data_IF_550149008455
#
_entry.id   IF_550149008455
#
_cell.length_a   1.000
_cell.length_b   1.000
_cell.length_c   1.000
_cell.angle_alpha   90.00
_cell.angle_beta   90.00
_cell.angle_gamma   90.00
#
_symmetry.space_group_name_H-M   'P 1'
#
loop_
_entity.id
_entity.type
_entity.pdbx_description
1 polymer ?
#
# COMPACT_ATOMS: atom_id res chain seq x y z
N UNK A 1 -20.80 -34.61 22.77
CA UNK A 1 -20.40 -34.52 21.18
C UNK A 1 -19.24 -33.85 20.97
N UNK A 2 -18.58 -34.13 20.13
CA UNK A 2 -17.32 -33.83 19.78
C UNK A 2 -17.36 -32.12 19.67
N UNK A 3 -16.16 -31.10 20.36
CA UNK A 3 -15.91 -29.40 20.05
C UNK A 3 -16.19 -29.81 19.01
N UNK A 4 -16.95 -28.71 18.31
CA UNK A 4 -16.82 -28.24 16.68
C UNK A 4 -15.66 -27.50 16.57
N UNK A 5 -14.95 -27.72 15.54
CA UNK A 5 -13.68 -26.77 15.19
C UNK A 5 -13.40 -26.01 13.99
N UNK A 6 -13.28 -25.01 13.73
CA UNK A 6 -13.22 -23.54 12.92
C UNK A 6 -12.36 -23.58 12.60
N UNK A 7 -11.62 -23.50 10.88
CA UNK A 7 -10.23 -22.80 10.93
C UNK A 7 -10.57 -21.33 10.40
N UNK A 8 -10.13 -20.62 10.61
CA UNK A 8 -9.66 -19.10 10.84
C UNK A 8 -8.55 -19.29 9.49
N UNK A 9 -8.71 -18.66 8.41
CA UNK A 9 -7.92 -18.81 7.05
C UNK A 9 -7.25 -17.24 7.48
N UNK A 10 -6.25 -16.74 7.44
CA UNK A 10 -5.38 -15.42 7.75
C UNK A 10 -4.67 -15.14 6.55
N UNK A 11 -5.14 -14.04 6.10
CA UNK A 11 -4.52 -13.03 4.43
C UNK A 11 -3.73 -11.68 5.18
N UNK A 12 -4.86 -11.54 4.38
CA UNK A 12 -3.92 -9.92 4.56
C UNK A 12 -4.87 -8.49 5.79
N UNK A 13 -4.97 -9.86 6.84
CA UNK A 13 -6.41 -9.51 7.79
C UNK A 13 -5.38 -9.62 9.10
N UNK A 14 -4.11 -9.23 9.69
CA UNK A 14 -3.21 -9.90 10.53
C UNK A 14 -3.33 -9.29 11.80
N UNK A 15 -4.37 -9.64 12.41
CA UNK A 15 -5.11 -8.59 13.52
C UNK A 15 -6.10 -9.71 14.70
N UNK A 16 -5.86 -9.32 15.17
CA UNK A 16 -7.18 -10.02 16.40
C UNK A 16 -8.25 -9.24 16.86
N UNK A 17 -8.15 -7.96 16.92
CA UNK A 17 -9.12 -6.83 17.20
C UNK A 17 -9.58 -6.49 15.77
N UNK A 18 -11.02 -6.34 15.78
CA UNK A 18 -12.21 -6.27 14.49
C UNK A 18 -12.10 -6.91 13.80
N UNK A 19 -11.73 -8.21 13.91
CA UNK A 19 -11.62 -9.43 12.67
C UNK A 19 -13.14 -9.81 12.88
N UNK A 20 -14.19 -9.71 11.55
CA UNK A 20 -15.45 -10.90 11.63
C UNK A 20 -14.91 -12.08 11.60
N UNK A 21 -13.96 -12.77 10.71
CA UNK A 21 -13.91 -14.29 10.71
C UNK A 21 -13.47 -15.08 12.38
N UNK A 22 -12.60 -14.35 12.67
CA UNK A 22 -11.92 -14.59 13.98
C UNK A 22 -13.05 -14.47 15.11
N UNK A 23 -13.96 -13.46 14.98
CA UNK A 23 -15.17 -13.16 15.81
C UNK A 23 -15.97 -14.71 15.55
N UNK A 24 -16.58 -14.98 14.28
CA UNK A 24 -17.59 -15.66 13.45
C UNK A 24 -16.82 -17.27 14.45
N UNK A 25 -15.77 -17.58 14.16
CA UNK A 25 -15.10 -18.70 14.61
C UNK A 25 -15.48 -19.00 16.22
N UNK A 26 -14.91 -17.42 16.82
CA UNK A 26 -15.24 -17.90 18.38
C UNK A 26 -16.35 -18.50 18.95
N UNK A 27 -17.33 -18.06 18.06
CA UNK A 27 -18.57 -17.92 18.62
C UNK A 27 -19.11 -19.37 18.60
N UNK A 28 -18.40 -20.55 17.84
CA UNK A 28 -18.54 -21.74 17.23
C UNK A 28 -18.10 -22.83 18.36
N UNK A 29 -17.08 -22.34 18.49
CA UNK A 29 -16.13 -23.70 19.39
C UNK A 29 -14.49 -23.30 19.63
N UNK A 30 -13.84 -24.47 18.95
CA UNK A 30 -12.63 -24.74 18.80
C UNK A 30 -12.19 -23.67 17.44
N UNK A 31 -10.98 -23.11 17.63
CA UNK A 31 -10.30 -22.33 16.42
C UNK A 31 -8.89 -22.47 16.29
N UNK A 32 -8.88 -22.91 15.27
CA UNK A 32 -7.73 -23.28 14.08
C UNK A 32 -6.95 -21.89 13.50
N UNK A 33 -6.21 -21.23 13.99
CA UNK A 33 -5.67 -19.70 12.96
C UNK A 33 -4.70 -20.84 11.54
N UNK A 34 -4.69 -20.40 10.54
CA UNK A 34 -3.80 -21.03 9.94
C UNK A 34 -3.23 -19.92 8.68
N UNK A 35 -2.22 -19.70 8.21
CA UNK A 35 -1.96 -18.79 7.27
C UNK A 35 -0.90 -19.28 5.95
N UNK A 36 -1.19 -19.85 4.99
CA UNK A 36 -0.78 -19.94 3.55
C UNK A 36 -0.55 -19.41 2.72
N UNK A 37 1.53 -19.54 2.65
CA UNK A 37 2.42 -18.91 1.73
C UNK A 37 1.98 -19.76 0.64
N UNK A 38 0.77 -18.94 -0.36
CA UNK A 38 0.82 -19.24 -1.91
C UNK A 38 1.41 -18.58 -2.79
N UNK A 39 2.40 -18.46 -2.90
CA UNK A 39 2.54 -16.92 -3.89
C UNK A 39 2.38 -16.79 -5.27
N UNK A 40 2.64 -18.17 -5.69
CA UNK A 40 1.92 -18.73 -7.36
C UNK A 40 0.59 -17.75 -7.63
N UNK A 41 -0.69 -18.48 -6.47
CA UNK A 41 -1.88 -17.75 -6.50
C UNK A 41 -2.25 -16.12 -6.63
N UNK A 42 -1.54 -15.23 -6.40
CA UNK A 42 -1.41 -13.97 -6.13
C UNK A 42 -1.79 -13.71 -7.87
N UNK A 43 -1.43 -14.43 -8.71
CA UNK A 43 -1.40 -14.05 -10.22
C UNK A 43 -0.10 -13.90 -10.64
N UNK A 44 -0.47 -12.20 -11.39
CA UNK A 44 1.01 -11.43 -12.13
C UNK A 44 1.27 -10.68 -10.72
N UNK A 45 1.21 -10.82 -9.89
CA UNK A 45 1.61 -9.22 -8.89
C UNK A 45 2.19 -10.41 -7.50
N UNK A 46 2.66 -11.36 -7.94
CA UNK A 46 3.33 -12.14 -6.30
C UNK A 46 3.95 -10.97 -5.30
N UNK A 47 3.62 -11.19 -3.96
CA UNK A 47 4.30 -10.02 -2.93
C UNK A 47 6.19 -10.03 -3.22
N UNK A 48 6.02 -8.47 -3.53
CA UNK A 48 7.48 -7.89 -3.25
C UNK A 48 8.61 -7.97 -2.41
N UNK A 49 9.58 -7.62 -2.38
CA UNK A 49 11.09 -8.02 -1.35
C UNK A 49 9.95 -7.21 -0.13
N UNK A 50 9.82 -5.71 0.19
CA UNK A 50 9.63 -5.18 1.05
C UNK A 50 8.03 -6.00 1.87
N UNK A 51 7.15 -6.28 0.99
CA UNK A 51 6.04 -6.78 1.28
C UNK A 51 6.41 -7.84 1.86
N UNK A 52 7.09 -8.83 1.23
CA UNK A 52 7.65 -10.57 2.07
C UNK A 52 8.31 -9.75 3.32
N UNK A 53 9.23 -9.00 3.49
CA UNK A 53 10.04 -8.72 4.58
C UNK A 53 9.17 -8.10 5.78
N UNK A 54 7.98 -7.21 5.76
CA UNK A 54 6.83 -6.52 6.37
C UNK A 54 6.20 -7.32 7.01
N UNK A 55 5.64 -8.64 5.91
CA UNK A 55 4.65 -10.14 6.20
C UNK A 55 5.53 -10.99 6.90
N UNK A 56 6.65 -11.33 7.52
CA UNK A 56 7.79 -11.80 8.43
C UNK A 56 7.23 -11.49 9.79
N UNK A 57 7.46 -10.04 9.74
CA UNK A 57 7.30 -9.67 10.97
C UNK A 57 5.67 -9.70 11.44
N UNK A 58 4.71 -9.27 10.91
CA UNK A 58 3.19 -8.99 11.01
C UNK A 58 2.99 -10.85 11.18
N UNK A 59 3.67 -11.61 11.03
CA UNK A 59 3.18 -13.39 11.29
C UNK A 59 3.40 -13.16 12.75
N UNK A 60 5.28 -12.95 12.97
CA UNK A 60 5.74 -13.39 14.16
C UNK A 60 5.07 -12.54 15.05
N UNK A 61 4.59 -11.44 14.98
CA UNK A 61 3.49 -10.64 16.01
C UNK A 61 2.27 -11.28 15.93
N UNK A 62 1.71 -11.60 15.17
CA UNK A 62 0.34 -12.10 15.32
C UNK A 62 0.65 -13.50 15.97
N UNK A 63 1.61 -14.27 15.65
CA UNK A 63 1.36 -15.96 16.40
C UNK A 63 1.89 -15.46 17.72
N UNK A 64 2.44 -14.02 18.09
CA UNK A 64 2.64 -13.87 19.86
C UNK A 64 1.32 -13.33 20.07
N UNK A 65 0.65 -12.86 19.45
CA UNK A 65 -0.64 -12.13 20.13
C UNK A 65 -1.78 -13.77 20.23
N UNK A 66 -1.63 -14.23 19.12
CA UNK A 66 -2.48 -15.56 19.48
C UNK A 66 -2.33 -16.58 20.63
N UNK A 67 -0.94 -16.78 20.63
CA UNK A 67 -0.10 -17.38 21.72
C UNK A 67 -0.76 -16.78 23.17
N UNK A 68 -0.56 -15.37 23.52
CA UNK A 68 -1.35 -15.19 24.26
C UNK A 68 -2.50 -15.42 24.57
N UNK A 69 -3.58 -15.92 23.79
CA UNK A 69 -4.78 -16.38 23.78
C UNK A 69 -4.95 -17.88 24.33
N UNK A 70 -3.86 -18.15 24.31
CA UNK A 70 -3.73 -19.70 24.48
C UNK A 70 -3.97 -20.41 22.60
N UNK A 71 -4.18 -19.69 21.94
CA UNK A 71 -4.14 -20.52 20.29
C UNK A 71 -2.35 -20.15 19.92
N UNK A 72 -2.59 -21.13 18.32
CA UNK A 72 -1.49 -21.54 17.80
C UNK A 72 -1.56 -20.48 15.95
N UNK A 73 -0.80 -20.36 15.81
CA UNK A 73 -0.86 -19.64 14.53
C UNK A 73 -0.10 -20.97 13.48
N UNK A 74 -1.13 -21.24 12.62
CA UNK A 74 -0.48 -22.44 11.85
C UNK A 74 0.01 -22.14 11.00
N UNK A 75 1.26 -22.44 10.13
CA UNK A 75 1.95 -22.11 8.80
C UNK A 75 2.21 -23.60 8.13
N UNK A 76 1.80 -22.69 6.22
CA UNK A 76 1.78 -23.70 5.31
C UNK A 76 2.36 -23.02 4.46
N UNK A 77 2.91 -24.25 3.40
CA UNK A 77 2.86 -22.97 2.00
C UNK A 77 2.09 -24.18 0.93
N UNK A 78 1.91 -23.44 0.40
CA UNK A 78 1.46 -25.07 -1.20
C UNK A 78 -0.02 -24.20 -1.91
N UNK A 79 -0.42 -24.73 -2.33
CA UNK A 79 -1.68 -24.43 -3.50
C UNK A 79 -2.83 -24.30 -1.96
N UNK A 80 -4.07 -23.48 -2.14
CA UNK A 80 -4.93 -22.95 -1.00
C UNK A 80 -5.61 -24.08 -0.55
N UNK A 81 -6.48 -24.73 -1.66
CA UNK A 81 -7.28 -25.30 -1.50
C UNK A 81 -6.75 -26.75 -0.63
N UNK A 82 -5.59 -27.22 -1.65
CA UNK A 82 -4.80 -28.94 -1.08
C UNK A 82 -4.68 -28.83 0.11
N UNK A 83 -4.22 -27.85 0.93
CA UNK A 83 -3.75 -27.26 2.18
C UNK A 83 -4.81 -27.48 3.07
N UNK A 84 -6.49 -26.56 2.66
CA UNK A 84 -7.26 -26.52 3.53
C UNK A 84 -8.32 -27.85 3.89
N UNK A 85 -7.99 -28.57 2.88
CA UNK A 85 -8.56 -29.70 2.54
C UNK A 85 -7.96 -30.98 3.36
N UNK A 86 -6.67 -30.97 3.45
CA UNK A 86 -5.74 -31.99 4.49
C UNK A 86 -6.13 -31.35 5.74
N UNK A 87 -6.34 -29.96 6.18
CA UNK A 87 -6.37 -29.65 7.54
C UNK A 87 -7.36 -30.10 8.16
N UNK A 88 -8.13 -29.90 7.23
CA UNK A 88 -10.11 -29.96 7.96
C UNK A 88 -9.98 -32.02 8.40
N UNK A 89 -9.41 -32.68 6.99
CA UNK A 89 -9.43 -34.03 7.46
C UNK A 89 -8.36 -34.06 8.71
N UNK A 90 -6.99 -33.63 9.22
CA UNK A 90 -6.70 -33.90 10.49
C UNK A 90 -7.09 -33.31 11.60
N UNK A 91 -7.86 -32.63 11.44
CA UNK A 91 -8.22 -31.52 12.50
C UNK A 91 -10.16 -31.88 13.03
N UNK A 92 -10.70 -32.69 12.16
CA UNK A 92 -12.09 -32.76 12.44
C UNK A 92 -12.54 -31.64 11.95
N UNK A 93 -12.17 -30.32 11.41
CA UNK A 93 -13.02 -29.45 11.16
C UNK A 93 -14.02 -29.23 10.45
N UNK A 94 -15.20 -28.57 10.78
CA UNK A 94 -16.33 -28.71 9.58
C UNK A 94 -16.82 -27.16 9.00
N UNK A 95 -16.15 -26.34 9.31
CA UNK A 95 -16.19 -24.88 9.15
C UNK A 95 -14.72 -24.30 8.73
N UNK A 96 -14.61 -23.71 7.72
CA UNK A 96 -13.91 -22.35 7.10
C UNK A 96 -14.03 -21.59 7.21
N UNK A 97 -13.55 -20.22 7.61
CA UNK A 97 -14.02 -18.67 7.70
C UNK A 97 -12.74 -17.84 7.09
N UNK A 98 -12.98 -16.86 6.39
CA UNK A 98 -12.24 -16.04 6.47
C UNK A 98 -13.02 -14.38 5.59
N UNK A 99 -11.72 -13.79 6.24
CA UNK A 99 -11.86 -12.29 5.40
C UNK A 99 -11.93 -12.03 3.75
N UNK A 100 -12.61 -11.44 3.23
CA UNK A 100 -12.57 -11.61 1.69
C UNK A 100 -11.69 -10.75 1.24
N UNK A 101 -10.50 -10.49 0.16
CA UNK A 101 -10.04 -9.62 -0.49
C UNK A 101 -10.35 -9.73 -1.60
N UNK A 102 -9.85 -8.62 -2.69
CA UNK A 102 -10.94 -7.52 -3.64
C UNK A 102 -9.94 -7.58 -5.20
N UNK A 103 -8.76 -8.67 -4.89
CA UNK A 103 -7.81 -8.93 -5.96
C UNK A 103 -8.19 -9.79 -6.92
N UNK A 104 -8.26 -9.35 -7.93
CA UNK A 104 -8.89 -10.14 -9.57
C UNK A 104 -8.54 -11.77 -9.36
N UNK A 105 -7.57 -11.89 -9.15
CA UNK A 105 -6.80 -13.14 -9.11
C UNK A 105 -7.61 -14.01 -7.94
N UNK A 106 -7.42 -13.33 -6.66
CA UNK A 106 -7.90 -13.50 -5.69
C UNK A 106 -9.37 -13.96 -5.44
N UNK A 107 -10.06 -13.12 -5.88
CA UNK A 107 -11.45 -13.03 -5.90
C UNK A 107 -11.89 -14.34 -6.50
N UNK A 108 -11.36 -14.96 -7.87
CA UNK A 108 -11.19 -16.16 -8.47
C UNK A 108 -10.72 -17.38 -7.55
N UNK A 109 -9.56 -17.30 -7.17
CA UNK A 109 -9.36 -18.45 -6.33
C UNK A 109 -10.38 -18.83 -5.18
N UNK A 110 -10.75 -17.26 -4.75
CA UNK A 110 -11.45 -17.60 -3.01
C UNK A 110 -12.76 -18.13 -3.47
N UNK A 111 -13.37 -18.05 -4.77
CA UNK A 111 -14.50 -18.53 -5.05
C UNK A 111 -14.20 -20.37 -5.51
N UNK A 112 -13.41 -20.33 -5.85
CA UNK A 112 -12.96 -21.65 -6.22
C UNK A 112 -12.71 -22.46 -5.48
N UNK A 113 -11.95 -22.23 -4.05
CA UNK A 113 -11.92 -22.91 -3.19
C UNK A 113 -12.92 -23.22 -2.01
N UNK A 114 -13.58 -22.06 -2.13
CA UNK A 114 -15.16 -22.25 -1.44
C UNK A 114 -15.88 -23.16 -2.21
N UNK A 115 -16.56 -23.14 -3.51
CA UNK A 115 -17.00 -23.67 -4.30
C UNK A 115 -16.84 -25.15 -4.03
N UNK A 116 -15.35 -25.76 -3.71
CA UNK A 116 -14.95 -26.82 -3.84
C UNK A 116 -15.17 -27.48 -2.37
N UNK A 117 -14.67 -26.52 -1.37
CA UNK A 117 -15.18 -27.36 0.19
C UNK A 117 -16.52 -27.37 0.71
N UNK A 118 -17.14 -26.16 -0.05
CA UNK A 118 -18.62 -26.99 -0.12
C UNK A 118 -19.32 -28.09 -0.59
N UNK A 119 -18.44 -28.20 -1.33
CA UNK A 119 -18.59 -29.56 -2.19
C UNK A 119 -17.96 -31.06 -1.54
N UNK A 120 -16.76 -30.35 -0.55
CA UNK A 120 -16.70 -32.13 0.31
C UNK A 120 -16.65 -31.66 1.48
N UNK A 121 -18.48 -30.92 1.88
CA UNK A 121 -19.62 -31.45 2.89
C UNK A 121 -18.79 -30.26 3.88
N UNK A 122 -18.32 -29.11 3.39
CA UNK A 122 -18.00 -27.99 4.40
C UNK A 122 -18.65 -26.92 4.47
N UNK A 123 -18.52 -26.18 5.72
CA UNK A 123 -18.97 -24.97 5.92
C UNK A 123 -18.44 -23.83 5.76
N UNK A 124 -18.40 -23.30 4.39
CA UNK A 124 -17.33 -22.00 4.33
C UNK A 124 -18.39 -20.35 4.37
N UNK A 125 -17.54 -19.93 5.56
CA UNK A 125 -18.20 -18.12 5.32
C UNK A 125 -17.20 -17.12 5.56
N UNK A 126 -17.70 -16.29 4.56
CA UNK A 126 -16.72 -15.22 4.44
C UNK A 126 -17.41 -13.72 4.63
N UNK A 127 -16.40 -12.94 4.95
CA UNK A 127 -16.48 -12.13 5.83
C UNK A 127 -16.11 -10.35 5.50
N UNK A 128 -16.63 -9.13 5.53
CA UNK A 128 -15.69 -7.69 4.81
C UNK A 128 -15.11 -7.45 6.00
N UNK A 129 -13.75 -7.72 6.09
CA UNK A 129 -12.56 -7.12 7.06
C UNK A 129 -12.07 -6.08 6.52
N UNK A 130 -11.22 -6.01 5.36
CA UNK A 130 -10.42 -5.38 4.91
C UNK A 130 -10.69 -3.60 4.10
N UNK A 131 -12.25 -3.64 3.97
CA UNK A 131 -12.68 -2.18 3.67
C UNK A 131 -13.89 -1.54 4.62
N UNK A 132 -14.30 -0.55 4.43
CA UNK A 132 -15.49 -0.36 4.70
C UNK A 132 -16.98 -0.09 3.83
N UNK A 133 -16.99 -0.14 2.67
CA UNK A 133 -17.61 -0.30 2.32
C UNK A 133 -17.55 -1.44 0.59
N UNK A 134 -18.47 -2.38 0.45
CA UNK A 134 -18.47 -3.47 -0.43
C UNK A 134 -18.15 -3.04 -1.57
N UNK A 135 -17.30 -2.82 -2.76
CA UNK A 135 -17.46 -2.29 -4.37
C UNK A 135 -18.19 -2.64 -4.69
N UNK A 136 -18.98 -3.50 -4.78
CA UNK A 136 -20.06 -3.83 -5.37
C UNK A 136 -21.63 -3.29 -5.33
N UNK A 137 -21.73 -2.60 -4.02
CA UNK A 137 -22.86 -2.25 -3.58
C UNK A 137 -22.75 -0.23 -3.77
N UNK A 138 -22.06 0.15 -3.79
CA UNK A 138 -21.28 1.65 -3.80
C UNK A 138 -21.70 1.99 -5.19
N UNK A 139 -22.62 2.38 -6.22
CA UNK A 139 -22.99 2.20 -7.54
C UNK A 139 -24.18 3.60 -7.36
N UNK A 140 -23.51 4.47 -9.06
CA UNK A 140 -24.41 5.81 -9.07
C UNK A 140 -26.02 5.12 -9.43
N UNK A 141 -27.05 6.50 -9.44
CA UNK A 141 -28.17 6.90 -10.00
C UNK A 141 -28.29 5.88 -11.16
N UNK A 142 -27.51 5.37 -12.04
CA UNK A 142 -28.04 4.65 -13.37
C UNK A 142 -27.43 3.10 -13.04
N UNK A 143 -26.81 3.15 -11.83
CA UNK A 143 -26.28 1.44 -11.50
C UNK A 143 -25.09 1.54 -12.28
N UNK A 144 -24.44 1.89 -12.45
CA UNK A 144 -22.95 1.99 -13.17
C UNK A 144 -21.85 2.29 -12.01
N UNK A 145 -20.84 1.75 -12.09
CA UNK A 145 -19.49 2.53 -11.01
C UNK A 145 -19.31 3.65 -11.22
N UNK A 146 -18.96 4.38 -10.04
CA UNK A 146 -18.07 5.78 -10.11
C UNK A 146 -16.82 5.58 -10.73
N UNK A 147 -16.63 6.84 -11.36
CA UNK A 147 -15.20 6.68 -11.91
C UNK A 147 -14.60 7.89 -11.56
N UNK A 148 -15.55 8.97 -10.95
CA UNK A 148 -15.00 9.77 -9.87
C UNK A 148 -14.97 10.03 -8.30
N UNK A 149 -13.95 10.57 -7.46
CA UNK A 149 -13.72 10.07 -6.37
C UNK A 149 -14.94 10.99 -5.76
N UNK A 150 -14.45 12.26 -5.96
CA UNK A 150 -16.04 13.15 -4.81
C UNK A 150 -17.25 12.48 -5.18
N UNK A 151 -17.60 12.39 -6.18
CA UNK A 151 -18.74 11.65 -6.31
C UNK A 151 -19.14 10.44 -5.66
N UNK A 152 -18.09 9.31 -5.61
CA UNK A 152 -18.49 7.89 -5.19
C UNK A 152 -18.26 8.38 -3.36
N UNK A 153 -17.15 9.05 -2.78
CA UNK A 153 -17.03 9.73 -1.78
C UNK A 153 -18.36 9.83 -1.03
N UNK A 154 -18.59 10.85 -1.68
CA UNK A 154 -20.11 11.46 -1.07
C UNK A 154 -21.35 10.30 -0.73
N UNK A 155 -21.49 9.68 -1.66
CA UNK A 155 -21.98 8.52 -1.65
C UNK A 155 -22.13 7.40 -0.98
N UNK A 156 -20.78 7.32 -0.28
CA UNK A 156 -20.05 6.31 0.77
C UNK A 156 -20.59 6.79 2.10
N UNK A 157 -20.08 8.31 2.29
CA UNK A 157 -20.53 9.18 3.46
C UNK A 157 -21.93 9.07 3.22
N UNK A 158 -23.15 8.49 3.00
CA UNK A 158 -24.85 8.65 3.12
C UNK A 158 -24.92 7.15 3.63
N UNK A 159 -23.62 6.38 3.21
CA UNK A 159 -24.40 5.04 4.27
C UNK A 159 -24.24 5.39 5.83
N UNK A 160 -25.11 4.17 6.60
CA UNK A 160 -24.89 3.48 7.46
C UNK A 160 -23.27 3.46 8.23
N UNK A 161 -23.06 4.07 9.17
CA UNK A 161 -21.66 4.10 9.89
C UNK A 161 -21.10 3.17 9.98
N UNK A 162 -19.90 2.41 9.95
CA UNK A 162 -18.96 0.87 10.14
C UNK A 162 -19.39 0.45 11.22
N UNK A 163 -20.00 -0.68 11.22
CA UNK A 163 -20.46 -1.36 12.85
C UNK A 163 -19.13 -1.87 13.44
N UNK A 164 -18.47 -1.59 14.28
CA UNK A 164 -17.59 -2.59 15.01
C UNK A 164 -18.06 -3.53 15.34
N UNK A 165 -16.73 -4.45 15.00
CA UNK A 165 -16.90 -6.33 15.75
C UNK A 165 -16.26 -6.32 16.94
N UNK A 166 -16.72 -6.67 17.74
CA UNK A 166 -16.50 -6.84 19.10
C UNK A 166 -15.52 -8.00 19.07
N UNK A 167 -13.95 -7.65 19.73
CA UNK A 167 -13.19 -8.75 19.72
C UNK A 167 -13.81 -9.67 20.71
N UNK A 168 -13.25 -11.26 20.58
CA UNK A 168 -13.32 -12.03 21.01
C UNK A 168 -12.88 -11.91 22.92
N UNK A 169 -13.09 -12.24 23.53
CA UNK A 169 -12.84 -12.62 25.17
C UNK A 169 -11.88 -13.50 25.36
N UNK A 170 -12.66 -14.79 25.20
CA UNK A 170 -11.83 -15.80 25.21
C UNK A 170 -11.82 -16.59 23.58
N UNK A 171 -11.07 -17.59 23.31
CA UNK A 171 -11.55 -18.37 22.24
C UNK A 171 -10.69 -19.56 22.30
N UNK A 172 -11.23 -20.77 22.29
CA UNK A 172 -10.88 -21.97 22.56
C UNK A 172 -10.10 -22.93 21.42
N UNK A 173 -8.94 -23.37 22.34
CA UNK A 173 -7.87 -23.38 21.48
C UNK A 173 -8.68 -25.59 21.26
N UNK A 174 -7.90 -25.71 19.79
CA UNK A 174 -8.43 -27.57 19.39
C UNK A 174 -7.90 -28.04 20.42
N UNK A 175 -8.69 -29.62 20.41
CA UNK A 175 -8.02 -30.73 21.49
C UNK A 175 -6.71 -31.04 20.86
N UNK A 176 -6.23 -30.97 19.71
CA UNK A 176 -4.58 -31.53 19.14
C UNK A 176 -4.47 -29.91 18.29
N UNK A 177 -3.30 -30.00 17.95
CA UNK A 177 -2.50 -29.04 16.80
C UNK A 177 -2.42 -29.57 15.77
N UNK A 178 -2.79 -29.55 14.27
CA UNK A 178 -1.95 -29.66 13.70
C UNK A 178 -0.60 -29.42 13.34
N UNK A 179 0.36 -30.15 12.68
CA UNK A 179 1.55 -29.87 12.43
C UNK A 179 1.77 -28.39 11.92
N UNK A 180 2.75 -27.50 12.13
CA UNK A 180 3.25 -25.85 11.68
C UNK A 180 5.05 -26.16 11.13
N UNK A 181 4.97 -25.59 10.03
CA UNK A 181 5.68 -24.97 9.14
C UNK A 181 6.93 -23.93 10.19
N UNK A 182 7.77 -23.66 10.55
CA UNK A 182 8.43 -22.83 11.47
C UNK A 182 8.40 -21.68 10.67
N UNK A 183 8.64 -20.09 10.84
CA UNK A 183 8.36 -19.13 9.85
C UNK A 183 9.49 -18.85 9.01
N UNK A 184 10.70 -19.04 9.39
CA UNK A 184 11.57 -19.53 8.66
C UNK A 184 11.74 -20.64 7.28
N UNK A 185 11.06 -21.57 7.56
CA UNK A 185 10.90 -21.84 6.32
C UNK A 185 9.98 -21.50 5.40
N UNK A 186 9.32 -20.64 5.31
CA UNK A 186 8.49 -19.26 4.60
C UNK A 186 9.23 -18.65 3.68
N UNK A 187 10.64 -18.53 4.12
CA UNK A 187 11.76 -17.62 3.04
C UNK A 187 11.38 -16.45 2.99
N UNK A 188 10.63 -15.51 3.70
CA UNK A 188 10.31 -14.00 3.24
C UNK A 188 11.22 -12.89 3.66
N UNK A 189 12.09 -13.38 4.75
CA UNK A 189 13.52 -12.52 5.02
C UNK A 189 14.52 -12.86 3.86
N UNK A 190 14.73 -11.39 3.25
CA UNK A 190 15.82 -11.22 1.99
C UNK A 190 17.24 -12.21 2.57
N UNK A 191 18.00 -13.09 1.63
CA UNK A 191 19.23 -13.36 1.57
C UNK A 191 20.18 -12.64 1.49
N UNK A 192 20.36 -11.64 1.43
CA UNK A 192 21.13 -10.22 1.44
C UNK A 192 20.42 -9.31 2.47
N UNK A 193 20.54 -8.73 3.07
CA UNK A 193 20.12 -7.87 4.08
C UNK A 193 20.04 -6.37 3.97
N UNK A 194 19.32 -6.35 2.69
CA UNK A 194 18.86 -4.53 2.65
C UNK A 194 17.79 -4.23 3.18
N UNK A 195 17.10 -4.73 4.26
CA UNK A 195 16.01 -4.50 5.08
C UNK A 195 16.36 -3.69 6.57
N UNK A 196 17.85 -3.64 5.96
CA UNK A 196 18.48 -3.27 7.50
C UNK A 196 17.61 -1.67 8.09
N UNK A 197 17.58 -0.89 7.00
CA UNK A 197 16.59 0.51 6.91
C UNK A 197 15.47 -0.05 7.26
N UNK A 198 14.75 -0.25 7.00
CA UNK A 198 13.05 -1.19 7.39
C UNK A 198 12.83 -1.35 8.66
N UNK A 199 14.15 -2.05 9.33
CA UNK A 199 13.97 -2.90 10.33
C UNK A 199 14.13 -1.47 11.85
N UNK A 200 14.69 -0.54 10.82
CA UNK A 200 15.22 1.18 11.62
C UNK A 200 13.84 2.06 11.83
N UNK A 201 13.39 1.83 10.54
CA UNK A 201 12.04 2.75 10.15
C UNK A 201 11.02 2.15 10.75
N UNK A 202 10.44 0.71 10.78
CA UNK A 202 9.14 0.55 11.43
C UNK A 202 9.11 -0.38 12.14
N UNK A 203 7.89 -0.94 13.09
CA UNK A 203 7.85 -2.17 13.21
C UNK A 203 6.38 -2.85 13.08
N UNK A 204 6.46 -3.53 12.43
CA UNK A 204 5.18 -4.32 11.67
C UNK A 204 4.10 -4.80 13.50
N UNK A 205 2.91 -5.12 12.75
CA UNK A 205 1.90 -5.59 13.98
C UNK A 205 1.06 -4.77 14.22
N UNK A 206 -0.20 -5.23 14.78
CA UNK A 206 -1.68 -4.54 14.88
C UNK A 206 -1.22 -3.45 16.33
N UNK A 207 -0.69 -3.94 17.41
CA UNK A 207 -0.30 -3.59 18.63
C UNK A 207 0.38 -1.88 18.10
N UNK A 208 1.26 -2.32 17.23
CA UNK A 208 2.20 -0.80 16.85
C UNK A 208 1.22 0.13 16.14
N UNK A 209 0.69 -0.35 15.11
CA UNK A 209 -0.84 -0.13 14.25
C UNK A 209 -1.28 0.91 15.07
N UNK A 210 -1.73 0.13 16.39
CA UNK A 210 -2.65 0.86 17.10
C UNK A 210 -2.57 1.79 17.90
N UNK A 211 -0.93 2.07 18.55
CA UNK A 211 -0.57 2.83 19.24
C UNK A 211 -0.06 4.17 18.24
N UNK A 212 0.47 3.59 17.05
CA UNK A 212 0.62 5.02 15.82
C UNK A 212 -1.03 5.35 15.79
N UNK A 213 -1.72 4.59 15.34
CA UNK A 213 -3.27 5.54 15.25
C UNK A 213 -3.51 6.28 16.59
N UNK A 214 -3.64 6.11 17.79
CA UNK A 214 -3.59 7.15 18.53
C UNK A 214 -2.61 8.36 18.72
N UNK A 215 -1.75 8.34 18.67
CA UNK A 215 -0.34 9.00 18.64
C UNK A 215 -0.95 10.32 17.02
N UNK A 216 -1.17 9.65 15.87
CA UNK A 216 -1.87 10.53 14.97
C UNK A 216 -3.18 11.13 15.15
N UNK A 217 -3.96 10.73 15.67
CA UNK A 217 -5.20 11.00 16.20
C UNK A 217 -4.89 11.77 17.18
N UNK A 218 -4.30 11.54 18.50
CA UNK A 218 -3.99 12.75 19.17
C UNK A 218 -2.77 14.01 19.00
N UNK A 219 -2.13 14.06 18.13
CA UNK A 219 -1.06 14.66 17.40
C UNK A 219 -1.50 15.58 15.72
N UNK A 220 -0.64 14.74 14.82
CA UNK A 220 -1.01 15.60 13.46
C UNK A 220 -1.80 15.01 12.67
N UNK A 221 -3.16 14.87 13.22
CA UNK A 221 -4.47 14.85 12.64
C UNK A 221 -5.01 16.08 13.00
N UNK A 222 -4.53 17.38 13.58
CA UNK A 222 -5.58 18.26 14.00
C UNK A 222 -5.54 19.16 12.64
N UNK A 223 -2.96 19.01 12.21
CA UNK A 223 -2.92 20.25 11.28
C UNK A 223 -2.77 18.97 9.73
N UNK A 224 -3.66 17.98 9.89
CA UNK A 224 -3.68 16.93 8.85
C UNK A 224 -3.43 17.34 7.25
N UNK A 225 -4.53 18.91 7.10
CA UNK A 225 -4.73 19.04 5.64
C UNK A 225 -3.80 19.95 5.28
N UNK A 226 -2.99 20.61 6.29
CA UNK A 226 -1.65 21.45 5.66
C UNK A 226 -0.65 20.52 5.35
N UNK A 227 -0.46 19.85 6.95
CA UNK A 227 1.02 18.41 6.78
C UNK A 227 1.14 17.62 6.37
N UNK A 228 0.21 16.96 5.55
CA UNK A 228 -0.09 16.22 4.66
C UNK A 228 1.22 16.28 3.25
N UNK A 229 0.73 17.24 3.22
CA UNK A 229 1.38 17.84 1.65
C UNK A 229 2.97 17.91 1.99
N UNK A 230 3.60 18.50 3.45
CA UNK A 230 5.00 18.64 3.51
C UNK A 230 5.56 17.15 3.38
N UNK A 231 6.82 17.13 3.10
CA UNK A 231 7.79 15.77 2.89
C UNK A 231 8.23 15.65 3.87
N UNK A 232 9.24 17.24 4.36
CA UNK A 232 10.02 16.94 5.68
C UNK A 232 9.31 17.02 7.12
N UNK A 233 8.07 16.74 7.18
CA UNK A 233 7.72 16.83 8.71
C UNK A 233 7.19 15.50 8.74
N UNK A 234 7.07 14.93 9.60
CA UNK A 234 6.19 13.79 9.69
C UNK A 234 4.50 13.91 10.36
N UNK A 235 3.83 14.66 9.13
CA UNK A 235 2.46 15.14 8.78
C UNK A 235 1.80 14.53 8.31
N UNK A 236 1.78 12.91 8.37
CA UNK A 236 0.94 12.05 7.87
C UNK A 236 0.97 10.77 8.70
N UNK A 237 -0.30 9.66 8.69
CA UNK A 237 0.28 8.92 9.85
C UNK A 237 0.68 7.88 9.48
N UNK A 238 0.94 7.49 8.35
CA UNK A 238 2.13 6.20 8.17
C UNK A 238 1.59 5.22 8.20
N UNK A 239 -0.13 4.93 8.09
CA UNK A 239 -0.89 3.84 8.66
C UNK A 239 -0.53 2.30 7.42
N UNK A 240 -0.36 3.45 6.52
CA UNK A 240 -0.66 1.99 4.77
C UNK A 240 -0.28 1.25 4.92
N UNK A 241 0.94 0.55 5.38
CA UNK A 241 1.07 -0.70 5.23
C UNK A 241 0.61 -1.65 6.53
N UNK A 242 0.27 -0.57 7.54
CA UNK A 242 -0.74 -1.47 8.38
C UNK A 242 -2.05 -2.13 7.82
N UNK A 243 -2.69 -0.85 7.32
CA UNK A 243 -3.94 -0.92 6.59
C UNK A 243 -3.74 -1.93 5.26
N UNK A 244 -2.60 -2.32 4.67
CA UNK A 244 -3.05 -3.31 3.45
C UNK A 244 -2.44 -4.50 4.33
N UNK A 245 -1.74 -4.77 5.34
CA UNK A 245 -1.61 -6.07 5.43
C UNK A 245 -2.99 -7.06 6.85
N UNK A 246 -3.78 -5.48 7.41
CA UNK A 246 -5.31 -5.68 7.68
C UNK A 246 -4.82 -5.93 9.38
N UNK A 247 -3.38 -5.53 9.79
CA UNK A 247 -3.36 -5.30 11.47
C UNK A 247 -4.07 -3.99 11.76
N UNK A 248 -4.63 -3.00 10.73
CA UNK A 248 -5.44 -1.81 11.13
C UNK A 248 -6.86 -2.15 10.10
N UNK A 249 -7.87 -2.29 10.73
CA UNK A 249 -9.19 -2.29 10.18
C UNK A 249 -9.24 -0.80 9.83
N UNK A 250 -10.05 -0.19 8.36
CA UNK A 250 -10.56 0.82 8.49
C UNK A 250 -11.75 1.67 9.52
N UNK A 251 -12.33 0.42 9.61
CA UNK A 251 -13.50 1.04 10.73
C UNK A 251 -12.65 1.61 12.09
N UNK A 252 -11.55 0.68 12.33
CA UNK A 252 -10.73 1.31 13.65
C UNK A 252 -10.15 2.56 13.25
N UNK A 253 -9.81 2.97 12.31
CA UNK A 253 -9.26 4.04 11.84
C UNK A 253 -10.48 5.55 11.94
N UNK A 254 -11.57 4.93 11.35
CA UNK A 254 -12.68 5.92 11.45
C UNK A 254 -13.11 6.53 12.68
N UNK A 255 -13.26 5.08 13.60
CA UNK A 255 -13.72 5.64 15.07
C UNK A 255 -12.75 5.75 16.01
N UNK A 256 -11.16 6.32 15.69
CA UNK A 256 -10.44 6.54 15.90
C UNK A 256 -10.55 8.01 16.00
N UNK A 257 -11.16 8.67 14.64
CA UNK A 257 -10.94 10.15 14.00
C UNK A 257 -11.68 10.36 14.50
N UNK A 258 -13.04 9.82 14.71
CA UNK A 258 -14.90 10.57 15.31
C UNK A 258 -14.75 10.64 16.29
N UNK A 259 -13.72 9.98 17.16
CA UNK A 259 -13.82 10.33 18.48
C UNK A 259 -12.51 11.16 19.30
N UNK A 260 -11.52 11.78 18.29
CA UNK A 260 -10.70 12.46 18.06
C UNK A 260 -11.01 13.98 18.61
N UNK A 261 -10.19 14.54 19.70
CA UNK A 261 -10.44 15.97 19.33
C UNK A 261 -10.63 17.13 17.98
N UNK A 262 -9.85 16.55 17.10
CA UNK A 262 -10.23 17.04 15.53
C UNK A 262 -11.25 16.83 15.10
N UNK A 263 -12.65 15.81 15.72
CA UNK A 263 -13.79 15.22 14.84
C UNK A 263 -14.26 16.77 14.59
N UNK A 264 -14.85 16.15 13.25
CA UNK A 264 -15.38 17.71 12.49
C UNK A 264 -14.97 18.57 12.58
N UNK A 265 -13.71 18.50 12.32
CA UNK A 265 -12.75 19.72 11.63
C UNK A 265 -12.55 19.11 10.22
N UNK A 266 -12.34 20.17 9.39
CA UNK A 266 -11.41 20.14 7.89
C UNK A 266 -11.02 18.83 7.86
N UNK A 267 -9.25 18.96 9.00
CA UNK A 267 -8.73 17.82 8.96
C UNK A 267 -8.99 16.26 9.46
N UNK A 268 -10.00 16.30 10.29
CA UNK A 268 -10.55 14.80 10.46
C UNK A 268 -11.22 14.57 8.87
N UNK A 269 -12.10 15.43 8.41
CA UNK A 269 -12.46 14.96 7.35
C UNK A 269 -11.71 14.88 5.74
N UNK A 270 -10.37 15.70 5.59
CA UNK A 270 -9.72 15.69 4.76
C UNK A 270 -8.52 14.04 5.11
N UNK A 271 -8.74 13.74 6.26
CA UNK A 271 -8.11 12.50 6.57
C UNK A 271 -9.04 11.45 6.13
N UNK A 272 -10.23 11.25 6.46
CA UNK A 272 -11.27 10.55 6.24
C UNK A 272 -11.38 10.20 4.83
N UNK A 273 -11.43 11.56 3.89
CA UNK A 273 -11.45 11.26 2.80
C UNK A 273 -10.08 10.76 1.63
N UNK A 274 -8.71 10.63 2.75
CA UNK A 274 -7.86 9.60 2.59
C UNK A 274 -8.04 8.07 2.45
N UNK A 275 -8.63 7.72 3.45
CA UNK A 275 -9.16 6.66 3.41
C UNK A 275 -9.94 5.98 2.71
N UNK A 276 -11.16 7.42 1.91
CA UNK A 276 -11.61 6.81 0.79
C UNK A 276 -11.06 6.40 -0.06
N UNK A 277 -9.68 7.16 -0.65
CA UNK A 277 -9.39 7.53 -1.61
C UNK A 277 -8.61 5.50 -1.76
N UNK A 278 -8.37 5.04 -0.65
CA UNK A 278 -8.45 3.75 -0.91
C UNK A 278 -9.49 2.72 -1.05
N UNK A 279 -10.68 3.26 -0.52
CA UNK A 279 -11.98 2.45 -0.64
C UNK A 279 -12.04 2.42 -2.32
N UNK A 280 -12.09 3.66 -2.85
CA UNK A 280 -12.11 3.99 -4.06
C UNK A 280 -10.95 2.87 -5.27
N UNK A 281 -10.06 3.28 -4.91
CA UNK A 281 -9.09 2.54 -5.48
C UNK A 281 -9.59 1.13 -5.54
N UNK A 282 -10.06 0.08 -4.17
CA UNK A 282 -10.44 -1.41 -4.59
C UNK A 282 -11.97 -0.96 -5.43
N UNK A 283 -12.41 -0.22 -5.27
CA UNK A 283 -13.80 0.21 -6.00
C UNK A 283 -13.23 -0.31 -7.82
N UNK A 284 -12.42 0.73 -7.95
CA UNK A 284 -11.99 0.79 -9.38
C UNK A 284 -11.68 -0.72 -9.63
N UNK A 285 -10.69 -1.46 -9.14
CA UNK A 285 -10.16 -2.56 -9.29
C UNK A 285 -10.65 -3.55 -9.76
N UNK A 286 -12.14 -3.68 -8.68
CA UNK A 286 -13.32 -4.62 -8.71
C UNK A 286 -13.77 -4.26 -10.15
N UNK A 287 -14.57 -2.92 -10.20
CA UNK A 287 -15.15 -2.67 -11.28
C UNK A 287 -14.07 -2.83 -12.76
N UNK A 288 -13.17 -3.00 -12.68
CA UNK A 288 -12.36 -2.51 -14.04
C UNK A 288 -10.70 -3.52 -13.43
N UNK A 289 -10.82 -4.72 -13.32
CA UNK A 289 -9.79 -5.73 -13.06
C UNK A 289 -8.29 -5.54 -14.48
N UNK A 290 -8.90 -5.21 -15.36
CA UNK A 290 -7.71 -5.07 -16.46
C UNK A 290 -6.52 -3.97 -16.12
N UNK A 291 -7.49 -3.11 -15.14
CA UNK A 291 -6.17 -1.36 -15.25
C UNK A 291 -5.15 -2.15 -14.62
N UNK A 292 -4.99 -3.37 -14.26
CA UNK A 292 -3.63 -3.45 -13.63
C UNK A 292 -2.59 -3.52 -14.74
N UNK A 293 -3.08 -4.03 -15.88
CA UNK A 293 -2.29 -4.10 -17.31
C UNK A 293 -1.99 -3.01 -18.35
N UNK A 294 -3.08 -2.44 -18.24
CA UNK A 294 -3.59 -1.66 -19.35
C UNK A 294 -4.21 0.20 -18.59
N UNK A 295 -3.86 0.87 -19.44
CA UNK A 295 -4.95 1.94 -19.02
C UNK A 295 -6.25 2.27 -18.55
N UNK A 296 -6.32 2.49 -18.05
CA UNK A 296 -8.46 2.70 -17.74
C UNK A 296 -9.26 3.67 -18.98
N UNK A 297 -8.18 4.16 -19.63
CA UNK A 297 -8.08 5.55 -21.14
C UNK A 297 -7.66 4.89 -21.61
N UNK A 298 -8.45 4.10 -22.70
CA UNK A 298 -8.18 3.21 -23.91
C UNK A 298 -7.30 4.42 -25.07
N UNK A 299 -7.95 5.43 -25.04
CA UNK A 299 -6.45 6.15 -25.72
C UNK A 299 -4.79 6.11 -25.67
N UNK A 300 -4.82 5.57 -24.63
CA UNK A 300 -3.42 6.14 -23.90
C UNK A 300 -2.24 4.58 -24.10
N UNK A 301 -3.25 3.89 -24.79
CA UNK A 301 -2.92 2.39 -25.08
C UNK A 301 -1.96 2.47 -26.62
N UNK A 302 -2.28 3.67 -26.99
CA UNK A 302 -1.29 4.23 -28.56
C UNK A 302 -0.67 5.08 -27.89
N UNK A 303 0.03 5.36 -26.70
CA UNK A 303 0.85 6.51 -26.25
C UNK A 303 2.39 5.84 -26.38
N UNK A 304 2.99 7.01 -27.17
CA UNK A 304 4.23 6.52 -27.27
C UNK A 304 5.44 6.89 -26.15
N UNK A 305 5.01 5.71 -25.50
CA UNK A 305 6.41 5.68 -24.03
C UNK A 305 7.23 5.10 -24.99
N UNK A 306 8.72 5.28 -23.77
CA UNK A 306 10.19 5.30 -24.53
C UNK A 306 10.44 4.36 -23.78
N UNK A 307 11.66 3.43 -24.20
CA UNK A 307 12.51 2.00 -23.75
C UNK A 307 13.51 3.24 -23.25
N UNK A 308 13.65 3.55 -22.32
CA UNK A 308 15.11 3.99 -21.77
C UNK A 308 15.50 3.59 -20.36
N UNK A 309 15.78 2.42 -20.94
CA UNK A 309 16.48 1.37 -19.43
C UNK A 309 17.79 2.40 -18.85
N UNK A 310 18.45 3.06 -19.44
CA UNK A 310 19.44 4.03 -18.62
C UNK A 310 18.68 4.93 -17.65
N UNK A 311 17.91 5.40 -18.13
CA UNK A 311 17.25 6.70 -17.29
C UNK A 311 16.31 5.69 -15.86
N UNK A 312 15.75 4.91 -16.60
CA UNK A 312 15.04 3.87 -15.41
C UNK A 312 15.66 3.75 -14.57
N UNK A 313 16.78 2.96 -14.62
CA UNK A 313 17.97 2.58 -13.53
C UNK A 313 18.21 3.54 -12.87
N UNK A 314 18.84 4.91 -13.52
CA UNK A 314 18.91 6.32 -12.76
C UNK A 314 18.13 6.98 -11.51
N UNK A 315 16.78 6.30 -12.67
CA UNK A 315 15.63 7.03 -11.47
C UNK A 315 15.28 6.32 -10.31
N UNK A 316 15.23 4.86 -10.63
CA UNK A 316 15.43 3.65 -9.38
C UNK A 316 16.34 4.00 -8.39
N UNK A 317 17.58 4.17 -8.70
CA UNK A 317 18.55 4.70 -7.44
C UNK A 317 18.59 5.99 -7.31
N UNK A 318 17.38 7.28 -7.47
CA UNK A 318 17.76 8.10 -7.04
C UNK A 318 19.38 8.68 -7.46
N UNK A 319 19.78 9.31 -8.67
CA UNK A 319 20.30 9.40 -9.35
C UNK A 319 20.53 10.20 -10.53
N UNK A 320 19.23 10.77 -10.81
CA UNK A 320 18.54 11.85 -12.03
C UNK A 320 19.35 12.99 -11.72
N UNK A 321 20.02 13.71 -10.66
CA UNK A 321 20.37 14.78 -10.67
C UNK A 321 19.28 15.89 -10.52
N UNK A 322 17.88 15.33 -10.11
CA UNK A 322 16.91 16.39 -9.64
C UNK A 322 16.63 16.12 -8.09
N UNK A 323 17.22 16.96 -7.17
CA UNK A 323 17.32 16.33 -5.58
C UNK A 323 16.39 15.64 -5.02
N UNK A 324 14.96 16.62 -5.23
CA UNK A 324 13.75 15.93 -4.87
C UNK A 324 13.39 14.49 -5.14
N UNK A 325 13.53 13.87 -6.53
CA UNK A 325 13.36 13.09 -6.88
C UNK A 325 14.15 12.06 -6.56
N UNK A 326 15.74 12.02 -6.22
CA UNK A 326 16.67 11.46 -5.70
C UNK A 326 16.52 11.34 -4.49
N UNK A 327 16.29 12.54 -3.41
CA UNK A 327 15.99 12.23 -1.73
C UNK A 327 14.88 11.22 -2.19
N UNK A 328 13.47 11.67 -2.86
CA UNK A 328 12.33 10.54 -2.05
C UNK A 328 12.50 9.50 -3.00
N UNK A 329 13.32 8.40 -4.28
CA UNK A 329 13.99 7.44 -3.96
C UNK A 329 14.72 6.72 -3.47
N UNK A 330 15.63 7.70 -2.79
CA UNK A 330 16.30 7.17 -2.00
C UNK A 330 15.68 6.78 -0.60
N UNK A 331 14.70 7.39 -0.09
CA UNK A 331 13.64 7.36 1.20
C UNK A 331 13.06 6.27 1.38
N UNK A 332 12.88 6.07 -0.78
CA UNK A 332 11.94 4.55 -0.70
C UNK A 332 13.15 3.06 -0.68
N UNK A 333 14.01 3.57 -0.99
CA UNK A 333 14.94 2.43 -0.81
C UNK A 333 15.52 2.09 0.30
N UNK A 334 15.74 3.19 1.50
CA UNK A 334 16.39 3.09 2.92
C UNK A 334 15.08 2.75 3.64
N UNK A 335 13.52 3.12 3.70
CA UNK A 335 12.57 2.98 4.67
C UNK A 335 11.48 1.88 4.12
N UNK A 336 12.16 1.71 2.43
CA UNK A 336 10.56 0.91 1.83
C UNK A 336 9.00 2.01 2.26
N UNK A 337 9.12 2.80 2.43
CA UNK A 337 8.25 3.87 2.16
C UNK A 337 8.54 5.33 1.74
N UNK A 338 7.63 6.27 0.70
CA UNK A 338 7.43 7.23 0.52
C UNK A 338 6.36 8.13 1.04
N UNK A 339 6.86 9.71 0.97
CA UNK A 339 5.58 10.34 1.23
C UNK A 339 4.60 10.53 0.08
N UNK A 340 2.99 10.57 0.25
CA UNK A 340 2.27 10.57 -0.83
C UNK A 340 2.49 11.89 -2.23
N UNK A 341 2.78 12.74 -1.50
CA UNK A 341 3.78 13.78 -1.99
C UNK A 341 4.35 13.97 -3.12
N UNK A 342 5.47 13.23 -2.67
CA UNK A 342 6.94 12.15 -3.17
C UNK A 342 6.50 11.23 -4.28
N UNK A 343 5.66 10.67 -4.00
CA UNK A 343 5.12 9.41 -4.85
C UNK A 343 4.74 10.14 -5.98
N UNK A 344 4.24 11.27 -6.28
CA UNK A 344 3.53 12.03 -7.01
C UNK A 344 4.73 12.42 -8.05
N UNK A 345 5.41 12.96 -7.40
CA UNK A 345 6.50 14.14 -8.26
C UNK A 345 7.43 13.01 -8.73
N UNK A 346 7.92 11.66 -8.27
CA UNK A 346 8.40 10.77 -8.51
C UNK A 346 7.83 9.88 -9.93
N UNK A 347 6.77 9.22 -9.83
CA UNK A 347 6.21 9.19 -10.62
C UNK A 347 5.70 10.13 -12.33
N UNK A 348 5.49 11.74 -11.73
CA UNK A 348 5.43 12.23 -12.58
C UNK A 348 6.59 12.77 -13.32
N UNK A 349 7.77 12.33 -13.13
CA UNK A 349 8.81 12.36 -13.73
C UNK A 349 9.48 11.44 -14.52
N UNK A 350 8.86 9.86 -13.82
CA UNK A 350 9.26 8.99 -14.99
C UNK A 350 8.56 8.81 -15.88
N UNK A 351 6.86 9.23 -15.83
CA UNK A 351 5.99 9.64 -16.86
C UNK A 351 5.89 10.14 -17.90
N UNK A 352 6.63 11.40 -17.38
CA UNK A 352 6.80 12.82 -17.85
C UNK A 352 7.45 13.37 -18.76
N UNK A 353 8.98 13.44 -17.75
CA UNK A 353 10.33 13.90 -17.80
C UNK A 353 10.79 12.71 -19.05
N UNK A 354 10.40 11.38 -18.40
CA UNK A 354 11.59 10.09 -19.06
C UNK A 354 10.93 9.66 -20.18
N UNK A 355 9.58 9.50 -20.50
CA UNK A 355 8.42 9.20 -21.16
C UNK A 355 8.46 7.72 -21.02
N UNK A 356 8.79 7.27 -19.54
CA UNK A 356 8.91 5.58 -19.79
C UNK A 356 7.10 5.60 -18.90
N UNK A 357 6.69 3.94 -19.86
CA UNK A 357 5.79 3.48 -18.90
C UNK A 357 5.06 3.53 -17.33
N UNK A 358 4.10 3.89 -17.41
CA UNK A 358 4.21 3.80 -15.56
C UNK A 358 4.12 2.39 -15.01
N UNK A 359 3.84 1.27 -15.78
CA UNK A 359 4.16 0.24 -15.05
C UNK A 359 5.39 -0.55 -14.79
N UNK A 360 6.47 0.40 -15.77
CA UNK A 360 7.74 0.29 -15.59
C UNK A 360 8.12 0.56 -13.58
N UNK A 361 7.27 2.16 -13.39
CA UNK A 361 7.44 2.68 -12.25
C UNK A 361 6.50 1.72 -11.14
N UNK A 362 5.35 1.46 -11.38
CA UNK A 362 4.50 0.39 -10.59
C UNK A 362 5.38 -1.10 -10.21
N UNK A 363 5.82 -1.34 -11.07
CA UNK A 363 6.73 -2.95 -10.66
C UNK A 363 8.01 -2.72 -9.93
N UNK A 364 8.51 -1.31 -9.67
CA UNK A 364 9.80 -0.92 -9.45
C UNK A 364 9.20 -0.73 -8.07
N UNK A 365 7.85 -0.12 -7.60
CA UNK A 365 7.02 0.43 -6.33
C UNK A 365 6.54 -0.74 -5.30
N UNK A 366 5.86 -2.36 -6.38
CA UNK A 366 5.59 -3.21 -6.33
C UNK A 366 6.66 -4.01 -4.77
N UNK A 367 7.56 -3.80 -6.17
CA UNK A 367 8.98 -4.65 -4.47
C UNK A 367 9.85 -3.84 -4.03
N UNK A 368 9.73 -2.40 -3.70
CA UNK A 368 10.29 -2.17 -2.92
C UNK A 368 9.33 -1.17 -1.85
N UNK A 369 8.13 -0.94 -1.92
CA UNK A 369 7.10 -0.33 -0.99
C UNK A 369 6.32 -1.51 0.06
N UNK A 370 6.49 -0.93 1.67
CA UNK A 370 5.97 -2.01 2.23
C UNK A 370 4.53 -1.88 2.40
N UNK A 371 4.08 -0.88 1.86
CA UNK A 371 2.82 -0.48 1.72
C UNK A 371 2.06 -0.90 0.05
N UNK A 372 3.02 -1.96 -0.64
CA UNK A 372 2.47 -2.06 -2.19
C UNK A 372 1.12 -2.91 -1.67
N UNK A 373 0.01 -2.04 -2.24
CA UNK A 373 -1.37 -2.19 -2.63
C UNK A 373 -1.81 -2.51 -3.81
N UNK A 374 -2.16 -3.28 -4.70
CA UNK A 374 -2.32 -3.86 -6.00
C UNK A 374 -3.29 -2.61 -6.25
N UNK A 375 -4.57 -2.35 -5.77
CA UNK A 375 -6.12 -1.14 -6.35
C UNK A 375 -5.23 0.19 -6.16
N UNK A 376 -4.02 0.73 -4.61
CA UNK A 376 -3.80 2.17 -5.01
C UNK A 376 -2.91 2.06 -5.59
N UNK A 377 -1.70 1.30 -5.66
CA UNK A 377 -0.30 1.30 -6.54
C UNK A 377 -1.34 1.92 -7.93
N UNK A 378 -2.28 0.66 -8.76
CA UNK A 378 -2.71 1.16 -9.73
C UNK A 378 -3.37 1.77 -9.87
N UNK A 379 -4.14 2.67 -9.21
CA UNK A 379 -4.80 4.05 -9.38
C UNK A 379 -4.07 4.86 -9.19
N UNK A 380 -2.58 4.81 -8.23
CA UNK A 380 -1.91 6.04 -8.26
C UNK A 380 -1.07 6.53 -9.27
N UNK A 381 -0.67 5.42 -9.92
CA UNK A 381 0.30 5.39 -10.96
C UNK A 381 -0.51 6.20 -11.94
N UNK A 382 -1.64 5.19 -12.48
CA UNK A 382 -2.52 5.72 -13.69
C UNK A 382 -3.11 7.16 -13.38
N UNK A 383 -3.21 7.43 -12.34
CA UNK A 383 -4.13 9.11 -11.97
C UNK A 383 -2.86 9.86 -12.19
N UNK A 384 -1.29 9.51 -11.94
CA UNK A 384 -0.49 10.83 -12.47
C UNK A 384 -0.32 10.19 -13.89
N UNK A 385 -0.11 9.73 -14.02
CA UNK A 385 0.18 9.02 -16.22
C UNK A 385 -1.29 9.60 -16.57
N UNK A 386 -2.04 10.49 -16.30
CA UNK A 386 -3.08 11.28 -17.11
C UNK A 386 -4.40 9.78 -17.65
N UNK A 387 -4.07 8.41 -17.42
CA UNK A 387 -4.52 7.02 -17.82
C UNK A 387 -5.83 6.46 -17.11
N UNK A 388 -5.76 7.07 -15.90
CA UNK A 388 -6.92 6.50 -15.00
C UNK A 388 -8.11 7.19 -15.06
N UNK A 389 -9.13 6.69 -13.58
CA UNK A 389 -10.51 6.82 -13.72
C UNK A 389 -9.74 8.44 -12.56
N UNK A 390 -10.27 9.57 -12.66
CA UNK A 390 -10.39 10.90 -11.55
C UNK A 390 -8.86 11.33 -12.09
N UNK A 391 -8.57 11.40 -13.38
CA UNK A 391 -6.76 11.37 -13.53
C UNK A 391 -6.05 12.72 -13.58
N UNK A 392 -4.80 13.36 -13.02
CA UNK A 392 -4.55 14.39 -13.46
C UNK A 392 -4.70 14.93 -14.99
N UNK A 393 -4.85 16.13 -15.32
CA UNK A 393 -4.52 16.18 -16.51
C UNK A 393 -2.70 16.27 -17.32
N UNK A 394 -3.03 14.85 -18.34
CA UNK A 394 -1.96 14.58 -18.84
C UNK A 394 -0.75 15.99 -19.10
N UNK A 395 -0.93 16.93 -19.64
CA UNK A 395 -0.81 18.33 -19.71
C UNK A 395 0.06 18.65 -18.39
N UNK A 396 -0.86 19.12 -17.44
CA UNK A 396 -0.03 19.53 -16.16
C UNK A 396 1.37 18.51 -15.65
N UNK A 397 2.47 18.84 -16.25
CA UNK A 397 3.75 18.11 -16.18
C UNK A 397 4.16 19.17 -14.81
N UNK A 398 4.43 18.22 -13.74
CA UNK A 398 5.10 19.13 -12.00
C UNK A 398 6.21 19.46 -12.39
N UNK A 399 6.83 20.68 -12.25
CA UNK A 399 8.50 20.92 -12.29
C UNK A 399 9.01 20.51 -11.00
N UNK A 400 9.75 19.58 -10.88
CA UNK A 400 10.40 19.34 -9.61
C UNK A 400 10.88 20.20 -9.08
N UNK A 401 11.70 21.60 -9.74
CA UNK A 401 12.43 22.61 -8.78
C UNK A 401 10.93 22.90 -7.73
N UNK A 402 9.92 23.67 -8.50
CA UNK A 402 8.58 24.23 -7.82
C UNK A 402 7.93 22.99 -6.99
N UNK A 403 7.92 22.04 -7.18
CA UNK A 403 7.59 20.88 -6.14
C UNK A 403 8.77 21.18 -5.12
N UNK A 404 10.01 20.79 -5.11
CA UNK A 404 10.91 20.81 -4.44
C UNK A 404 10.47 22.26 -3.09
N UNK A 405 10.79 23.72 -3.78
CA UNK A 405 10.09 24.68 -3.06
C UNK A 405 8.69 24.97 -2.29
N UNK A 406 7.83 23.80 -2.42
CA UNK A 406 6.60 24.32 -1.93
C UNK A 406 6.24 23.29 -0.93
N UNK A 407 6.97 21.87 -1.02
CA UNK A 407 6.91 20.60 -0.29
C UNK A 407 8.06 20.47 0.93
N UNK A 408 8.89 21.16 0.39
CA UNK A 408 10.97 21.02 1.58
C UNK A 408 11.17 22.24 1.33
N UNK A 409 10.13 23.27 2.17
CA UNK A 409 10.42 24.79 1.89
C UNK A 409 11.91 24.83 2.35
N UNK A 410 12.48 23.87 3.19
CA UNK A 410 13.69 24.55 4.15
C UNK A 410 15.02 23.61 3.56
N UNK A 411 14.49 22.49 2.68
CA UNK A 411 15.65 21.96 1.92
C UNK A 411 15.94 19.81 3.47
N UNK A 412 14.85 20.20 4.24
CA UNK A 412 15.23 19.37 4.89
C UNK A 412 15.45 17.93 4.71
N UNK A 413 14.38 17.61 3.71
CA UNK A 413 13.67 16.51 3.63
C UNK A 413 15.09 16.14 2.60
N UNK A 414 15.61 16.34 1.27
CA UNK A 414 16.57 16.91 0.79
C UNK A 414 18.05 16.36 1.41
N UNK A 415 18.25 17.13 2.17
CA UNK A 415 19.68 17.21 2.86
C UNK A 415 19.83 15.76 3.67
N UNK A 416 18.34 15.43 4.26
CA UNK A 416 18.57 13.92 4.78
C UNK A 416 18.68 12.81 4.23
N UNK A 417 18.60 13.27 2.58
CA UNK A 417 18.65 11.75 1.83
C UNK A 417 19.45 12.23 0.72
N UNK A 418 19.60 13.56 0.36
CA UNK A 418 20.92 13.65 -0.60
C UNK A 418 22.19 14.53 0.74
N UNK A 419 22.83 13.56 1.54
CA UNK A 419 23.65 14.27 2.04
C UNK A 419 24.90 14.95 1.19
N UNK A 420 25.48 14.71 -0.29
CA UNK A 420 26.61 15.09 -0.97
C UNK A 420 26.03 16.16 -1.02
N UNK A 421 24.68 17.15 -1.04
CA UNK A 421 24.82 18.12 -1.30
C UNK A 421 24.03 19.19 -0.40
N UNK A 422 24.18 18.42 0.97
CA UNK A 422 23.38 19.41 1.73
C UNK A 422 23.53 20.38 2.52
N UNK A 423 25.13 21.02 1.77
CA UNK A 423 25.75 22.02 2.50
C UNK A 423 25.22 23.37 0.89
N UNK A 424 24.86 23.34 0.00
CA UNK A 424 24.21 24.09 -0.84
C UNK A 424 23.08 24.92 0.05
N UNK A 425 23.03 26.40 -0.35
CA UNK A 425 21.84 26.91 -0.02
C UNK A 425 20.54 26.47 -0.43
N UNK A 426 19.53 27.10 0.37
CA UNK A 426 18.00 26.17 -0.06
C UNK A 426 17.66 26.20 -1.59
N UNK A 427 17.64 27.94 -2.18
CA UNK A 427 17.60 28.01 -3.59
C UNK A 427 17.98 27.27 -4.63
N UNK A 428 19.24 27.00 -4.35
CA UNK A 428 20.61 26.04 -5.24
C UNK A 428 20.84 24.51 -5.01
N UNK A 429 19.91 24.67 -3.52
CA UNK A 429 20.13 23.08 -3.01
C UNK A 429 19.04 22.01 -4.28
N UNK A 430 17.70 23.13 -4.44
CA UNK A 430 16.73 22.66 -5.56
C UNK A 430 17.03 22.43 -7.01
N UNK A 431 18.34 23.00 -7.88
CA UNK A 431 19.07 22.81 -8.91
C UNK A 431 20.02 23.03 -8.62
N UNK A 432 21.19 22.16 -7.88
CA UNK A 432 22.46 22.35 -8.03
C UNK A 432 22.87 22.80 -9.53
N UNK A 433 22.89 22.41 -10.48
CA UNK A 433 23.27 22.46 -11.76
C UNK A 433 23.25 23.89 -12.33
N UNK A 434 22.78 24.72 -11.55
CA UNK A 434 22.46 26.52 -11.33
C UNK A 434 23.30 27.09 -11.14
N UNK A 435 24.20 26.24 -9.55
CA UNK A 435 24.89 26.98 -8.89
C UNK A 435 26.23 27.55 -9.49
N UNK A 436 26.75 28.56 -9.09
CA UNK A 436 28.10 29.28 -9.21
C UNK A 436 29.23 28.09 -8.83
N UNK A 437 29.83 28.17 -9.96
CA UNK A 437 31.70 27.57 -9.41
C UNK A 437 31.92 27.48 -8.37
N UNK A 438 32.06 28.12 -7.64
CA UNK A 438 32.64 29.34 -6.48
C UNK A 438 31.70 28.18 -5.33
N UNK A 439 30.28 28.45 -5.42
CA UNK A 439 29.42 27.75 -4.07
C UNK A 439 29.34 26.29 -4.32
N UNK A 440 29.47 25.55 -5.71
CA UNK A 440 30.00 24.32 -6.00
C UNK A 440 30.71 23.85 -4.85
N UNK A 441 31.99 24.52 -5.22
CA UNK A 441 33.69 24.44 -4.72
C UNK A 441 33.33 24.54 -2.96
N UNK A 442 32.96 25.41 -2.58
CA UNK A 442 32.77 25.67 -1.15
C UNK A 442 31.60 24.57 -0.33
N UNK A 443 31.15 24.11 -1.19
CA UNK A 443 30.12 23.49 -0.11
C UNK A 443 30.06 21.55 -0.72
N UNK A 444 31.70 21.58 -1.43
CA UNK A 444 32.65 19.94 -1.51
C UNK A 444 31.49 19.09 -2.63
N UNK A 445 30.96 20.17 -3.53
CA UNK A 445 30.25 19.46 -4.56
C UNK A 445 30.52 19.39 -6.20
N UNK A 446 31.31 18.83 -6.81
CA UNK A 446 31.54 18.28 -8.30
C UNK A 446 30.12 17.33 -8.86
N UNK A 447 29.60 18.37 -9.82
CA UNK A 447 28.56 17.88 -10.70
C UNK A 447 29.23 17.06 -11.92
N UNK A 448 28.69 15.45 -11.75
CA UNK A 448 29.03 14.49 -12.14
C UNK A 448 29.90 13.09 -11.90
N UNK A 449 30.23 13.86 -10.23
CA UNK A 449 31.43 12.90 -9.10
C UNK A 449 30.94 13.20 -8.20
N UNK A 450 30.30 13.80 -7.68
CA UNK A 450 29.73 13.83 -6.11
C UNK A 450 28.50 13.16 -6.36
N UNK A 451 27.73 14.54 -7.00
CA UNK A 451 26.17 14.77 -7.24
C UNK A 451 25.69 14.65 -8.90
N UNK A 452 24.91 13.82 -9.79
CA UNK A 452 24.55 13.79 -10.79
C UNK A 452 24.10 14.91 -11.49
N UNK A 453 25.00 15.05 -12.94
CA UNK A 453 24.00 16.51 -13.69
C UNK A 453 22.45 15.64 -13.95
N UNK A 454 21.44 16.46 -14.21
CA UNK A 454 20.12 15.72 -14.58
C UNK A 454 20.30 15.48 -15.92
N UNK A 455 19.59 14.20 -15.62
CA UNK A 455 19.51 13.27 -16.78
C UNK A 455 18.24 13.92 -18.04
N UNK A 456 17.70 14.99 -17.82
CA UNK A 456 17.29 15.45 -19.27
C UNK A 456 16.65 17.41 -18.71
N UNK A 457 16.68 17.91 -19.38
CA UNK A 457 16.19 19.49 -19.26
C UNK A 457 15.00 19.34 -19.06
N UNK A 458 14.44 20.27 -18.13
CA UNK A 458 12.71 20.66 -17.35
C UNK A 458 11.70 21.04 -18.88
N UNK A 459 12.38 21.88 -19.63
CA UNK A 459 11.72 22.42 -20.69
C UNK A 459 11.59 21.52 -22.17
N UNK A 460 12.84 21.02 -22.05
CA UNK A 460 13.27 19.83 -23.41
C UNK A 460 12.20 19.02 -23.23
N UNK A 461 12.24 18.09 -21.65
CA UNK A 461 11.26 17.08 -21.06
C UNK A 461 9.80 17.41 -21.57
N UNK A 462 9.40 18.68 -20.91
CA UNK A 462 7.86 19.58 -21.04
C UNK A 462 7.71 19.31 -22.66
N UNK A 463 7.99 19.62 -23.38
CA UNK A 463 8.02 20.04 -24.43
C UNK A 463 7.44 18.72 -25.23
N UNK A 464 8.90 17.81 -25.04
CA UNK A 464 8.57 16.32 -25.89
C UNK A 464 7.18 15.51 -25.12
N UNK A 465 6.51 15.48 -23.91
CA UNK A 465 5.79 15.24 -22.80
C UNK A 465 4.47 15.60 -23.72
N UNK A 466 4.24 17.26 -24.36
CA UNK A 466 3.31 17.43 -24.61
C UNK A 466 3.33 17.13 -26.00
N UNK A 467 4.23 16.88 -26.86
CA UNK A 467 4.49 16.62 -28.01
C UNK A 467 3.77 15.32 -28.26
N UNK A 468 4.30 14.31 -27.42
CA UNK A 468 3.72 12.92 -27.36
C UNK A 468 2.39 12.58 -26.77
N UNK A 469 1.73 13.64 -26.36
CA UNK A 469 0.11 13.28 -25.68
C UNK A 469 -0.78 13.72 -27.06
N UNK A 470 -0.13 15.03 -27.64
CA UNK A 470 -0.97 15.51 -28.72
C UNK A 470 -0.67 14.25 -29.97
N UNK A 471 -0.34 13.37 -29.78
CA UNK A 471 -0.62 12.23 -30.83
C UNK A 471 -1.54 11.11 -30.70
N UNK A 472 -2.16 10.91 -29.08
CA UNK A 472 -2.94 10.59 -28.90
C UNK A 472 -4.47 11.33 -28.51
N UNK A 473 -4.61 12.74 -28.46
CA UNK A 473 -5.98 13.43 -28.49
C UNK A 473 -6.68 13.21 -29.88
#
# INVERSE_FOLDING_TARGET
>A
MSQRTCIVWFRNDLRIEDNPALRAASDRGAVIPVYIWAPDEEGDWPPGGATRWWLHQSLHTLSKQLHALGLRLILRKGRSLDVLQELTTQCGADTIVWNRRYEPAIIKRDAHVAKQLVADGLNVETFTGSLLFEPGTILNKSGKPFQVFTAFWKTCLQQPEPVQTLTPKRISPPASWPKSLSLDDLQLEPAIDWASGMRDAWKPGAVEAQKRLRQFAQGALANYEVGRNQVDIDGSSRLSPHLHFGELSPGQVWRAVMTSKAAGSTSADVYLAEIGWREFAHHLLFHFPHTTHAPLRESFKRFPWEKRRAALKRWQRGQTGYPIIDAAMRDLWATGFMPNRARMIVASFLTKHLLITWQEGAAWFWDTLVDADLASNTLGWQWTAGCGADAAPYFRVFNPITQASKFDPNGAYIRKWVPEIAALPVPLLFKPWEAPGEILMSAGVHLGKTYPKPIVDHAEARSAALAAYNLIR
#
